data_IF_696347777750
#
_entry.id   IF_696347777750
#
_cell.length_a   1.000
_cell.length_b   1.000
_cell.length_c   1.000
_cell.angle_alpha   90.00
_cell.angle_beta   90.00
_cell.angle_gamma   90.00
#
_symmetry.space_group_name_H-M   'P 1'
#
loop_
_entity.id
_entity.type
_entity.pdbx_description
1 polymer ?
#
# COMPACT_ATOMS: atom_id res chain seq x y z
N UNK A 1 -9.04 -10.01 -4.36
CA UNK A 1 -9.58 -8.61 -3.50
C UNK A 1 -9.04 -7.69 -4.39
N UNK A 2 -9.32 -6.75 -5.21
CA UNK A 2 -8.32 -5.73 -5.95
C UNK A 2 -9.14 -3.99 -6.06
N UNK A 3 -8.28 -3.45 -6.08
CA UNK A 3 -8.60 -1.94 -5.60
C UNK A 3 -9.76 -1.62 -7.06
N UNK A 4 -10.51 -0.52 -6.79
CA UNK A 4 -11.65 -0.10 -7.86
C UNK A 4 -11.16 0.41 -8.97
N UNK A 5 -11.37 -0.19 -10.36
CA UNK A 5 -10.67 0.56 -11.73
C UNK A 5 -10.94 1.60 -11.63
N UNK A 6 -12.11 1.84 -11.02
CA UNK A 6 -12.60 3.72 -11.44
C UNK A 6 -11.76 4.62 -10.54
N UNK A 7 -10.92 4.03 -9.77
CA UNK A 7 -10.39 5.00 -8.51
C UNK A 7 -8.98 5.89 -9.43
N UNK A 8 -8.99 6.69 -8.65
CA UNK A 8 -7.95 7.38 -9.69
C UNK A 8 -6.46 7.45 -8.99
N UNK A 9 -6.74 6.99 -8.07
CA UNK A 9 -5.29 7.42 -7.06
C UNK A 9 -4.20 6.38 -7.04
N UNK A 10 -3.69 5.33 -7.46
CA UNK A 10 -2.83 5.03 -7.58
C UNK A 10 -2.88 3.79 -8.75
N UNK A 11 -2.09 4.91 -10.08
CA UNK A 11 -2.16 4.20 -11.09
C UNK A 11 -0.95 2.50 -11.05
N UNK A 12 0.15 2.96 -10.16
CA UNK A 12 1.06 1.63 -10.61
C UNK A 12 0.50 0.46 -10.05
N UNK A 13 -0.39 0.53 -8.89
CA UNK A 13 -1.08 -0.46 -7.98
C UNK A 13 -1.66 -1.62 -9.21
N UNK A 14 -2.51 -0.61 -9.56
CA UNK A 14 -3.29 -1.03 -11.09
C UNK A 14 -2.52 -2.18 -11.79
N UNK A 15 -1.37 -1.38 -12.68
CA UNK A 15 -0.70 -1.89 -14.01
C UNK A 15 -0.50 -3.27 -13.63
N UNK A 16 0.27 -3.34 -12.28
CA UNK A 16 0.79 -4.71 -11.77
C UNK A 16 -0.10 -5.63 -11.47
N UNK A 17 -1.60 -5.64 -10.93
CA UNK A 17 -2.81 -6.20 -11.10
C UNK A 17 -3.56 -6.94 -12.31
N UNK A 18 -3.42 -5.81 -13.33
CA UNK A 18 -3.93 -5.89 -14.41
C UNK A 18 -3.78 -7.22 -15.39
N UNK A 19 -2.63 -7.89 -15.21
CA UNK A 19 -2.77 -9.54 -15.99
C UNK A 19 -3.82 -10.75 -15.31
N UNK A 20 -3.91 -10.40 -13.78
CA UNK A 20 -4.22 -11.44 -12.85
C UNK A 20 -5.63 -10.87 -13.20
N UNK A 21 -6.68 -10.22 -13.70
CA UNK A 21 -7.80 -9.88 -13.70
C UNK A 21 -8.47 -10.12 -14.87
N UNK A 22 -7.05 -9.92 -15.73
CA UNK A 22 -8.11 -10.42 -16.98
C UNK A 22 -8.10 -12.36 -17.65
N UNK A 23 -7.75 -12.84 -16.29
CA UNK A 23 -8.21 -14.23 -16.23
C UNK A 23 -9.70 -14.45 -15.55
N UNK A 24 -10.11 -13.88 -15.65
CA UNK A 24 -11.53 -13.51 -15.01
C UNK A 24 -12.01 -15.14 -14.76
N UNK A 25 -11.66 -16.20 -14.14
CA UNK A 25 -11.62 -17.43 -13.15
C UNK A 25 -12.42 -17.79 -12.25
N UNK A 26 -12.53 -16.45 -11.38
CA UNK A 26 -12.92 -16.44 -10.27
C UNK A 26 -13.03 -15.02 -9.80
N UNK A 27 -14.41 -15.09 -8.84
CA UNK A 27 -15.17 -13.77 -8.07
C UNK A 27 -14.51 -12.84 -7.94
N UNK A 28 -14.57 -11.66 -8.23
CA UNK A 28 -13.48 -10.47 -8.14
C UNK A 28 -14.32 -9.44 -7.08
N UNK A 29 -13.78 -8.86 -5.70
CA UNK A 29 -14.31 -7.83 -5.12
C UNK A 29 -13.27 -6.52 -5.28
N UNK A 30 -14.43 -5.71 -5.52
CA UNK A 30 -13.53 -4.27 -5.82
C UNK A 30 -13.49 -3.33 -4.47
N UNK A 31 -12.52 -2.75 -4.27
CA UNK A 31 -12.65 -1.90 -3.16
C UNK A 31 -11.59 -0.38 -3.05
N UNK A 32 -12.27 0.73 -2.91
CA UNK A 32 -11.72 1.92 -3.19
C UNK A 32 -10.42 2.20 -2.39
N UNK A 33 -10.48 1.14 -1.58
CA UNK A 33 -8.63 2.00 -0.77
C UNK A 33 -7.64 1.15 -0.11
N UNK A 34 -7.04 0.56 0.01
CA UNK A 34 -6.35 -0.62 0.65
C UNK A 34 -6.39 -1.02 1.81
N UNK A 35 -7.30 0.29 2.63
CA UNK A 35 -7.56 -0.32 4.32
C UNK A 35 -9.11 -1.08 3.79
N UNK A 36 -9.66 -0.76 2.92
CA UNK A 36 -10.76 -1.37 2.75
C UNK A 36 -10.18 -2.81 2.11
N UNK A 37 -9.18 -3.14 1.37
CA UNK A 37 -8.42 -4.61 0.91
C UNK A 37 -8.22 -4.86 2.26
N UNK A 38 -7.15 -4.32 3.15
CA UNK A 38 -6.94 -5.25 4.43
C UNK A 38 -7.80 -5.96 5.11
N UNK A 39 -9.05 -5.15 5.07
CA UNK A 39 -10.10 -5.68 6.34
C UNK A 39 -10.67 -6.87 5.84
N UNK A 40 -10.94 -7.03 4.31
CA UNK A 40 -11.44 -8.18 3.37
C UNK A 40 -10.29 -8.88 3.69
N UNK A 41 -9.45 -8.94 3.38
CA UNK A 41 -8.07 -10.14 3.22
C UNK A 41 -8.00 -10.46 5.00
N UNK A 42 -8.07 -9.93 5.88
CA UNK A 42 -7.78 -10.21 7.00
C UNK A 42 -8.88 -11.25 7.87
N UNK A 43 -10.26 -10.45 7.53
CA UNK A 43 -11.69 -11.27 7.28
C UNK A 43 -12.06 -12.92 6.62
N UNK A 44 -10.62 -12.93 5.70
CA UNK A 44 -10.79 -14.33 5.05
C UNK A 44 -11.58 -14.18 3.79
N UNK A 45 -12.02 -13.38 3.46
CA UNK A 45 -12.84 -13.40 1.95
C UNK A 45 -11.97 -13.45 1.09
N UNK A 46 -10.13 -13.35 1.07
CA UNK A 46 -10.09 -13.73 -0.32
C UNK A 46 -8.64 -13.14 -0.02
N UNK A 47 -8.06 -13.38 -1.74
CA UNK A 47 -6.44 -13.24 -1.73
C UNK A 47 -6.45 -11.84 -2.20
N UNK A 48 -5.46 -10.49 -1.55
CA UNK A 48 -5.55 -9.26 -2.45
C UNK A 48 -3.97 -8.70 -2.41
N UNK A 49 -3.94 -7.78 -2.82
CA UNK A 49 -2.59 -6.88 -2.78
C UNK A 49 -2.48 -6.15 -1.74
N UNK A 50 -1.68 -5.63 -0.88
CA UNK A 50 -1.35 -5.13 0.14
C UNK A 50 0.34 -4.07 0.12
N UNK A 51 0.09 -2.77 0.62
CA UNK A 51 1.83 -2.80 0.89
C UNK A 51 2.01 -3.45 2.14
N UNK A 52 3.44 -3.62 2.07
CA UNK A 52 3.98 -4.11 2.94
C UNK A 52 3.78 -3.74 4.22
N UNK A 53 3.98 -2.54 4.34
CA UNK A 53 3.55 -2.11 5.79
C UNK A 53 2.78 -2.37 6.30
N UNK A 54 1.65 -2.48 5.53
CA UNK A 54 0.06 -2.95 6.39
C UNK A 54 0.14 -4.57 6.43
N UNK A 55 0.82 -5.23 6.21
CA UNK A 55 1.18 -6.85 6.42
C UNK A 55 2.02 -6.91 7.10
N UNK A 56 3.02 -6.55 7.41
CA UNK A 56 4.34 -7.02 8.37
C UNK A 56 3.85 -6.96 9.73
N UNK A 57 3.11 -5.86 10.24
CA UNK A 57 2.48 -5.66 11.29
C UNK A 57 0.99 -7.10 11.87
N UNK A 58 0.99 -7.77 10.94
CA UNK A 58 -0.07 -8.54 11.37
C UNK A 58 0.25 -10.11 11.05
N UNK A 59 0.54 -11.17 11.99
CA UNK A 59 0.72 -12.17 11.60
C UNK A 59 0.07 -13.29 11.09
N UNK A 60 -1.16 -12.99 11.10
CA UNK A 60 -2.12 -13.78 10.44
C UNK A 60 -2.20 -13.57 9.22
N UNK A 61 -1.49 -12.71 8.46
CA UNK A 61 -1.59 -12.48 7.24
C UNK A 61 -0.30 -13.03 6.56
N UNK A 62 -0.37 -14.11 5.56
CA UNK A 62 0.45 -14.74 5.21
C UNK A 62 0.78 -14.50 3.32
N UNK A 63 1.69 -14.26 2.77
CA UNK A 63 2.20 -13.80 1.57
C UNK A 63 2.10 -15.10 0.98
N UNK A 64 1.15 -15.28 -0.33
CA UNK A 64 1.27 -16.51 -1.17
C UNK A 64 1.65 -16.65 -2.36
N UNK A 65 2.36 -15.43 -2.98
CA UNK A 65 2.88 -15.35 -4.21
C UNK A 65 4.05 -14.48 -3.74
N UNK A 66 5.30 -15.12 -3.28
CA UNK A 66 6.64 -13.77 -3.09
C UNK A 66 7.38 -13.49 -4.25
N UNK A 67 6.86 -14.04 -5.22
CA UNK A 67 7.61 -13.85 -6.64
C UNK A 67 6.75 -12.54 -7.25
N UNK A 68 5.67 -12.56 -6.99
CA UNK A 68 5.24 -11.37 -7.56
C UNK A 68 4.73 -9.90 -7.00
N UNK A 69 5.73 -8.81 -6.37
CA UNK A 69 6.07 -7.57 -6.66
C UNK A 69 5.69 -6.56 -7.37
N UNK A 70 5.22 -5.93 -6.27
CA UNK A 70 5.00 -4.13 -7.63
C UNK A 70 6.32 -3.83 -6.83
N UNK A 71 6.43 -2.44 -8.51
CA UNK A 71 7.61 -2.18 -8.28
C UNK A 71 7.59 -0.74 -7.12
N UNK A 72 8.49 -0.48 -6.85
CA UNK A 72 8.88 0.57 -5.58
C UNK A 72 8.03 1.96 -5.82
N UNK A 73 7.02 1.99 -5.04
CA UNK A 73 6.41 3.95 -4.82
C UNK A 73 7.10 4.67 -4.49
N UNK A 74 7.46 5.56 -4.85
CA UNK A 74 8.31 6.18 -3.84
C UNK A 74 7.46 7.61 -2.85
N UNK A 75 7.35 7.63 -1.75
CA UNK A 75 6.46 8.49 -0.73
C UNK A 75 7.28 9.94 -0.82
N UNK A 76 6.93 11.00 -0.90
CA UNK A 76 6.64 12.12 -0.86
C UNK A 76 6.20 13.39 0.37
N UNK A 77 7.36 13.83 0.95
CA UNK A 77 6.38 14.69 2.54
C UNK A 77 6.82 16.14 1.41
N UNK A 78 5.10 16.68 1.37
CA UNK A 78 5.18 18.03 1.24
C UNK A 78 4.41 18.64 1.93
N UNK A 79 4.89 19.86 2.19
CA UNK A 79 4.58 21.25 3.04
C UNK A 79 5.19 22.63 2.12
N UNK A 80 4.28 23.80 2.90
CA UNK A 80 4.71 24.60 2.18
C UNK A 80 5.74 25.59 2.25
N UNK A 81 6.33 25.90 1.11
CA UNK A 81 7.53 26.88 1.25
C UNK A 81 7.64 27.80 2.57
N UNK A 82 6.40 28.45 3.03
CA UNK A 82 6.99 29.34 3.99
C UNK A 82 7.44 28.38 5.23
N UNK A 83 7.27 27.12 5.38
CA UNK A 83 7.13 26.17 6.90
C UNK A 83 8.71 25.67 6.63
N UNK A 84 9.22 26.14 5.24
CA UNK A 84 10.69 24.64 5.38
C UNK A 84 11.86 25.27 6.65
N UNK A 85 11.37 26.85 6.84
CA UNK A 85 12.50 26.66 8.43
C UNK A 85 11.66 26.67 9.75
N UNK A 86 10.43 25.92 9.26
CA UNK A 86 9.78 25.69 10.87
C UNK A 86 10.38 24.18 11.65
N UNK A 87 10.60 24.57 13.01
CA UNK A 87 11.27 23.67 13.81
C UNK A 87 10.12 22.60 13.56
N UNK A 88 8.79 22.94 13.76
CA UNK A 88 7.97 21.82 14.60
C UNK A 88 8.26 20.77 12.61
N UNK A 89 7.94 21.68 11.48
CA UNK A 89 7.73 20.66 10.43
C UNK A 89 9.54 19.76 10.55
N UNK A 90 10.56 20.27 10.90
CA UNK A 90 11.93 19.41 10.61
C UNK A 90 11.80 18.82 11.85
N UNK A 91 11.08 18.88 12.61
CA UNK A 91 10.86 17.76 13.65
C UNK A 91 10.15 16.35 13.37
N UNK A 92 9.12 16.67 12.86
CA UNK A 92 8.14 16.32 12.57
C UNK A 92 9.05 15.25 11.05
N UNK A 93 9.19 15.68 10.13
CA UNK A 93 9.72 15.36 8.88
C UNK A 93 10.91 14.10 9.51
N UNK A 94 12.25 14.36 10.28
CA UNK A 94 13.43 13.68 11.09
C UNK A 94 12.63 12.59 11.66
N UNK A 95 11.65 12.41 12.27
CA UNK A 95 10.65 11.56 13.11
C UNK A 95 10.34 10.58 12.00
N UNK A 96 9.78 11.37 10.88
CA UNK A 96 9.09 10.39 9.97
C UNK A 96 9.93 9.42 8.97
N UNK A 97 11.31 10.28 8.69
CA UNK A 97 11.93 9.33 8.29
C UNK A 97 12.78 8.10 8.56
N UNK A 98 13.20 9.00 10.22
CA UNK A 98 13.87 8.30 10.80
C UNK A 98 12.57 6.65 10.99
N UNK A 99 11.41 6.33 11.37
CA UNK A 99 10.72 5.77 11.53
C UNK A 99 10.04 4.60 9.98
N UNK A 100 10.71 5.14 9.54
CA UNK A 100 10.24 4.46 7.61
C UNK A 100 11.16 3.87 7.79
N UNK A 101 13.09 3.95 7.95
CA UNK A 101 13.79 3.51 7.50
C UNK A 101 14.09 2.52 8.74
N UNK A 102 13.29 2.59 10.01
CA UNK A 102 13.33 1.89 10.78
C UNK A 102 13.09 0.54 10.53
N UNK A 103 11.13 1.10 9.54
CA UNK A 103 10.57 -0.09 9.06
C UNK A 103 11.00 -0.99 8.15
N UNK A 104 11.73 -0.73 7.55
CA UNK A 104 12.34 -1.04 6.30
C UNK A 104 13.37 -2.40 6.15
N UNK A 105 13.83 -1.96 7.63
CA UNK A 105 14.90 -2.69 7.98
C UNK A 105 14.39 -3.75 8.75
N UNK A 106 13.27 -4.48 8.47
CA UNK A 106 12.57 -5.34 9.57
C UNK A 106 11.49 -6.30 8.52
#
# INVERSE_FOLDING_TARGET
>A
ICYSPNSTQITAGKKWIAPFLDKQKFSLLFVNNYYGIFRAVRNGLGIGTLPDYLASDFPELVQVLPEFQSDTVPVHIAYPQELKKSKRVEAFKDFIIKELSTSRNT
#
